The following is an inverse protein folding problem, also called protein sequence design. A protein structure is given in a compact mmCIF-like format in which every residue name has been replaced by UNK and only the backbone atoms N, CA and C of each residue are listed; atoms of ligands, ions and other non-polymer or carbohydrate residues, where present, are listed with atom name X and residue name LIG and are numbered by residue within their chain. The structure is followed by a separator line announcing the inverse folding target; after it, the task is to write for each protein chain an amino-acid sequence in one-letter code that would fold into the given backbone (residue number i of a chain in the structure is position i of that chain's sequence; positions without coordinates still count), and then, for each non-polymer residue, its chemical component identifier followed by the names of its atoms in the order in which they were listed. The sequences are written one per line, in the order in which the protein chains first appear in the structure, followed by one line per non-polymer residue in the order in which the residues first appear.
data_IF_564104544107
#
_entry.id   IF_564104544107
#
_cell.length_a   1.000
_cell.length_b   1.000
_cell.length_c   1.000
_cell.angle_alpha   90.00
_cell.angle_beta   90.00
_cell.angle_gamma   90.00
#
_symmetry.space_group_name_H-M   'P 1'
#
loop_
_entity.id
_entity.type
_entity.pdbx_description
1 polymer ?
#
# COMPACT_ATOMS: atom_id res chain seq x y z
N UNK A 1 -41.92 -59.77 9.93
CA UNK A 1 -40.97 -59.97 10.74
C UNK A 1 -39.86 -61.07 10.39
N UNK A 2 -38.65 -60.55 10.75
CA UNK A 2 -37.72 -59.88 9.63
C UNK A 2 -36.50 -61.25 8.78
N UNK A 3 -36.26 -60.80 7.40
CA UNK A 3 -35.12 -61.63 6.18
C UNK A 3 -34.11 -60.70 6.53
N UNK A 4 -32.93 -60.90 6.56
CA UNK A 4 -32.06 -60.70 6.90
C UNK A 4 -31.24 -61.19 5.99
N UNK A 5 -30.00 -60.91 5.04
CA UNK A 5 -29.39 -59.59 4.84
C UNK A 5 -28.02 -59.92 3.79
N UNK A 6 -28.12 -59.34 2.56
CA UNK A 6 -27.21 -59.78 1.28
C UNK A 6 -27.12 -58.95 0.27
N UNK A 7 -27.32 -57.48 -0.10
CA UNK A 7 -26.74 -56.97 -0.71
C UNK A 7 -26.22 -55.72 -0.69
N UNK A 8 -25.88 -55.71 -0.07
CA UNK A 8 -24.45 -54.11 0.08
C UNK A 8 -23.81 -54.42 -0.97
N UNK A 9 -24.13 -53.73 -2.17
CA UNK A 9 -23.22 -53.13 -3.35
C UNK A 9 -21.95 -52.99 -2.86
N UNK A 10 -20.68 -53.26 -3.22
CA UNK A 10 -19.21 -52.93 -2.93
C UNK A 10 -19.57 -51.97 -4.10
N UNK A 11 -19.82 -50.61 -3.52
CA UNK A 11 -19.05 -49.42 -4.25
C UNK A 11 -17.26 -49.22 -4.39
N UNK A 12 -17.16 -49.34 -5.18
CA UNK A 12 -15.70 -49.66 -5.94
C UNK A 12 -15.04 -48.49 -5.84
N UNK A 13 -14.24 -47.82 -4.34
CA UNK A 13 -13.66 -46.91 -4.23
C UNK A 13 -12.20 -47.21 -4.74
N UNK A 14 -12.66 -46.63 -6.00
CA UNK A 14 -11.63 -46.62 -7.25
C UNK A 14 -11.72 -45.70 -7.76
N UNK A 15 -12.11 -44.12 -7.61
CA UNK A 15 -11.86 -43.11 -8.29
C UNK A 15 -11.64 -42.11 -7.05
N UNK A 16 -10.78 -41.74 -6.49
CA UNK A 16 -9.85 -41.04 -5.71
C UNK A 16 -8.68 -40.40 -6.98
N UNK A 17 -9.07 -39.84 -7.63
CA UNK A 17 -7.96 -38.93 -8.87
C UNK A 17 -6.92 -38.43 -7.92
N UNK A 18 -5.41 -38.82 -8.20
CA UNK A 18 -4.28 -38.38 -7.24
C UNK A 18 -4.80 -36.29 -7.29
N UNK A 19 -4.51 -36.70 -6.44
CA UNK A 19 -4.76 -34.46 -5.68
C UNK A 19 -3.70 -34.42 -5.53
N UNK A 20 -2.81 -33.06 -6.66
CA UNK A 20 -1.81 -32.35 -6.36
C UNK A 20 -1.58 -31.65 -4.92
N UNK A 21 -0.58 -31.45 -4.29
CA UNK A 21 -0.52 -31.09 -3.66
C UNK A 21 -0.85 -29.73 -3.47
N UNK A 22 -1.76 -28.78 -2.21
CA UNK A 22 -1.52 -27.60 -2.09
C UNK A 22 -0.20 -26.71 -2.84
N UNK A 23 -0.49 -25.68 -3.25
CA UNK A 23 0.69 -24.22 -3.45
C UNK A 23 0.45 -24.39 -2.23
N UNK A 24 2.41 -24.08 -2.26
CA UNK A 24 3.35 -23.40 -1.11
C UNK A 24 3.58 -21.88 -1.73
N UNK A 25 4.07 -21.10 -0.75
CA UNK A 25 4.76 -19.53 -1.18
C UNK A 25 5.96 -19.15 -0.28
N UNK A 26 6.66 -19.15 -0.69
CA UNK A 26 8.07 -18.65 -0.35
C UNK A 26 7.55 -17.72 0.66
N UNK A 27 8.24 -17.83 2.26
CA UNK A 27 7.94 -16.88 3.22
C UNK A 27 6.35 -17.04 4.16
N UNK A 28 5.49 -17.44 3.66
CA UNK A 28 4.90 -18.05 4.09
C UNK A 28 4.69 -19.35 4.45
N UNK A 29 4.44 -19.30 5.79
CA UNK A 29 4.16 -20.92 7.10
C UNK A 29 3.49 -21.45 6.15
N UNK A 30 3.76 -23.33 6.45
CA UNK A 30 2.46 -24.04 5.83
C UNK A 30 1.19 -24.45 6.77
N UNK A 31 1.58 -24.08 7.84
CA UNK A 31 0.51 -24.39 9.10
C UNK A 31 -0.63 -23.18 9.41
N UNK A 32 -0.19 -22.10 8.44
CA UNK A 32 -0.84 -20.81 8.40
C UNK A 32 -2.32 -20.87 7.39
N UNK A 33 -3.47 -21.02 8.21
CA UNK A 33 -4.52 -21.41 7.25
C UNK A 33 -5.16 -19.67 6.71
N UNK A 34 -4.71 -18.54 6.85
CA UNK A 34 -4.58 -17.21 6.10
C UNK A 34 -3.66 -16.80 5.34
N UNK A 35 -2.28 -17.96 5.08
CA UNK A 35 -1.18 -17.53 4.05
C UNK A 35 -1.16 -16.54 4.10
N UNK A 36 -0.72 -15.50 5.49
CA UNK A 36 -0.09 -14.23 5.42
C UNK A 36 1.09 -14.22 4.43
N UNK A 37 1.20 -13.38 3.78
CA UNK A 37 2.28 -13.31 2.46
C UNK A 37 3.20 -12.16 3.53
N UNK A 38 4.39 -12.29 3.00
CA UNK A 38 5.27 -11.56 3.62
C UNK A 38 5.52 -9.40 3.10
N UNK A 39 5.77 -8.84 3.98
CA UNK A 39 5.12 -7.33 4.02
C UNK A 39 5.50 -6.90 2.68
N UNK A 40 6.28 -7.30 1.73
CA UNK A 40 6.92 -6.98 0.54
C UNK A 40 6.63 -7.50 -0.67
N UNK A 41 5.65 -8.92 -0.52
CA UNK A 41 4.85 -9.23 -1.43
C UNK A 41 4.26 -8.42 -2.77
N UNK A 42 3.81 -6.95 -2.12
CA UNK A 42 3.02 -6.32 -2.94
C UNK A 42 4.22 -5.70 -4.06
N UNK A 43 5.05 -5.47 -3.70
CA UNK A 43 6.33 -5.16 -4.39
C UNK A 43 7.57 -6.06 -5.37
N UNK A 44 7.53 -7.22 -4.42
CA UNK A 44 8.64 -8.13 -4.89
C UNK A 44 7.81 -9.34 -5.39
N UNK A 45 6.43 -9.29 -5.57
CA UNK A 45 5.68 -10.73 -6.01
C UNK A 45 5.91 -11.91 -4.84
N UNK A 46 5.34 -12.98 -5.91
CA UNK A 46 5.66 -14.16 -4.53
C UNK A 46 6.04 -15.15 -5.10
N UNK A 47 6.95 -15.77 -4.65
CA UNK A 47 7.46 -17.60 -5.50
C UNK A 47 6.59 -18.38 -4.82
N UNK A 48 6.11 -19.13 -6.08
CA UNK A 48 4.78 -20.42 -5.73
C UNK A 48 5.67 -21.14 -5.92
N UNK A 49 5.78 -21.89 -4.86
CA UNK A 49 6.86 -23.20 -4.61
C UNK A 49 5.98 -25.13 -4.67
N UNK A 50 5.76 -25.21 -5.77
CA UNK A 50 4.93 -26.58 -5.83
C UNK A 50 5.65 -27.86 -5.77
N UNK A 51 5.09 -28.56 -5.52
CA UNK A 51 6.10 -30.40 -5.19
C UNK A 51 6.26 -31.09 -6.92
N UNK A 52 6.97 -31.82 -7.09
CA UNK A 52 7.23 -32.19 -8.16
C UNK A 52 6.04 -33.48 -7.99
N UNK A 53 5.21 -33.23 -9.30
CA UNK A 53 3.78 -34.57 -9.34
C UNK A 53 4.11 -35.65 -9.81
N UNK A 54 3.09 -36.96 -9.21
CA UNK A 54 3.74 -38.06 -9.58
C UNK A 54 3.77 -38.86 -11.06
N UNK A 55 3.43 -38.35 -12.21
CA UNK A 55 3.87 -38.57 -12.95
C UNK A 55 4.87 -37.05 -13.99
N UNK A 56 5.99 -36.65 -13.36
CA UNK A 56 6.53 -36.30 -13.94
C UNK A 56 7.65 -36.83 -15.45
N UNK A 57 7.20 -35.64 -16.16
CA UNK A 57 8.76 -36.64 -17.56
C UNK A 57 9.71 -37.08 -17.47
N UNK A 58 10.18 -38.31 -17.68
CA UNK A 58 11.44 -38.87 -17.59
C UNK A 58 11.81 -39.17 -19.56
N UNK A 59 11.29 -38.30 -20.48
CA UNK A 59 11.34 -38.85 -21.95
C UNK A 59 11.05 -37.34 -22.38
N UNK A 60 11.69 -37.15 -23.95
CA UNK A 60 11.02 -35.95 -24.16
C UNK A 60 9.75 -35.43 -24.21
N UNK A 61 8.96 -35.58 -23.28
CA UNK A 61 7.86 -34.97 -23.42
C UNK A 61 7.97 -33.79 -21.88
N UNK A 62 7.43 -32.77 -22.69
CA UNK A 62 7.21 -31.38 -21.72
C UNK A 62 5.95 -31.22 -21.40
N UNK A 63 5.88 -31.48 -19.87
CA UNK A 63 4.74 -31.12 -19.04
C UNK A 63 4.46 -29.21 -19.14
N UNK A 64 3.61 -29.15 -19.00
CA UNK A 64 2.72 -27.37 -18.65
C UNK A 64 2.70 -26.82 -17.11
N UNK A 65 2.76 -26.31 -16.41
CA UNK A 65 2.16 -26.01 -15.27
C UNK A 65 1.82 -24.22 -15.57
N UNK A 66 0.66 -24.05 -14.86
CA UNK A 66 -0.16 -22.97 -15.04
C UNK A 66 -0.58 -22.72 -14.12
N UNK A 67 0.06 -21.47 -13.21
CA UNK A 67 -0.90 -20.77 -11.64
C UNK A 67 -1.71 -19.60 -12.30
N UNK A 68 -2.83 -20.19 -11.04
CA UNK A 68 -4.18 -19.00 -11.48
C UNK A 68 -4.52 -18.57 -10.08
N UNK A 69 -4.81 -17.24 -10.28
CA UNK A 69 -5.55 -16.71 -9.15
C UNK A 69 -7.24 -17.34 -9.80
N UNK A 70 -8.38 -17.50 -8.26
CA UNK A 70 -9.10 -18.03 -8.58
C UNK A 70 -10.18 -17.41 -8.64
N UNK A 71 -10.76 -17.56 -9.86
CA UNK A 71 -12.13 -16.45 -10.28
C UNK A 71 -11.22 -15.39 -11.76
N UNK A 72 -9.34 -15.69 -11.81
CA UNK A 72 -9.83 -15.49 -13.26
C UNK A 72 -9.87 -16.11 -14.35
N UNK A 73 -10.01 -16.43 -15.95
CA UNK A 73 -9.79 -17.24 -16.48
C UNK A 73 -8.34 -17.50 -17.42
N UNK A 74 -7.31 -16.54 -17.13
CA UNK A 74 -6.58 -16.64 -17.62
C UNK A 74 -4.91 -17.13 -16.75
N UNK A 75 -4.34 -17.96 -16.89
CA UNK A 75 -3.13 -18.12 -15.77
C UNK A 75 -2.10 -17.05 -15.66
N UNK A 76 -1.49 -16.33 -14.16
CA UNK A 76 -0.97 -14.91 -14.01
C UNK A 76 0.73 -15.66 -14.18
N UNK A 77 0.61 -16.66 -14.57
CA UNK A 77 2.25 -17.59 -14.69
C UNK A 77 2.14 -19.04 -15.26
N UNK A 78 2.89 -18.90 -15.98
CA UNK A 78 3.56 -20.59 -17.11
C UNK A 78 4.65 -20.69 -16.77
N UNK A 79 5.00 -22.02 -16.65
CA UNK A 79 6.11 -22.97 -16.87
C UNK A 79 6.23 -24.32 -17.52
N UNK A 80 7.09 -24.46 -18.13
CA UNK A 80 7.67 -25.59 -19.10
C UNK A 80 8.50 -26.72 -18.70
N UNK A 81 8.38 -28.19 -18.40
CA UNK A 81 9.51 -28.37 -17.53
C UNK A 81 9.43 -30.08 -18.14
N UNK A 82 10.65 -30.06 -18.50
CA UNK A 82 11.02 -31.87 -18.90
C UNK A 82 11.81 -32.50 -18.44
N UNK A 83 12.46 -33.49 -18.73
CA UNK A 83 13.52 -34.10 -17.76
C UNK A 83 14.30 -34.01 -17.41
N UNK A 84 14.75 -32.85 -18.32
CA UNK A 84 16.41 -31.96 -17.79
C UNK A 84 16.02 -31.36 -16.87
N UNK A 85 14.72 -31.12 -16.42
CA UNK A 85 14.44 -30.08 -15.10
C UNK A 85 14.00 -31.22 -13.51
N UNK A 86 13.70 -32.11 -13.59
CA UNK A 86 13.39 -32.88 -12.14
C UNK A 86 14.04 -32.56 -11.36
N UNK A 87 12.95 -32.02 -10.29
CA UNK A 87 13.70 -31.58 -8.52
C UNK A 87 12.47 -32.12 -8.22
N UNK A 88 12.87 -32.30 -6.36
CA UNK A 88 11.89 -32.08 -5.58
C UNK A 88 10.78 -31.21 -5.79
N UNK A 89 10.80 -30.22 -6.01
CA UNK A 89 10.48 -28.62 -5.33
C UNK A 89 10.64 -27.71 -6.75
N UNK A 90 9.65 -27.42 -7.05
CA UNK A 90 9.96 -25.97 -8.44
C UNK A 90 9.50 -24.68 -7.78
N UNK A 91 9.90 -23.73 -7.79
CA UNK A 91 9.98 -22.07 -7.60
C UNK A 91 9.55 -21.98 -8.64
N UNK A 92 8.28 -20.82 -8.79
CA UNK A 92 7.86 -20.02 -9.98
C UNK A 92 7.25 -18.88 -9.52
N UNK A 93 8.31 -18.04 -10.15
CA UNK A 93 8.07 -16.45 -9.40
C UNK A 93 6.88 -15.84 -10.29
N UNK A 94 5.78 -15.20 -9.21
CA UNK A 94 4.50 -14.42 -10.09
C UNK A 94 4.57 -13.10 -9.57
N UNK A 95 4.96 -12.14 -10.84
CA UNK A 95 4.93 -11.07 -10.85
C UNK A 95 4.20 -10.20 -9.72
N UNK A 96 4.55 -9.15 -9.24
CA UNK A 96 3.84 -8.15 -8.34
C UNK A 96 2.63 -7.51 -9.05
N UNK A 97 2.96 -7.45 -10.17
CA UNK A 97 1.82 -6.16 -10.91
C UNK A 97 0.77 -7.39 -11.82
N UNK A 98 0.87 -8.85 -11.27
CA UNK A 98 -0.04 -9.76 -11.49
C UNK A 98 -0.82 -9.87 -10.28
N UNK A 99 -0.69 -9.72 -9.43
CA UNK A 99 -1.56 -9.90 -7.88
C UNK A 99 -2.64 -9.43 -7.98
N UNK A 100 -3.67 -9.64 -6.95
CA UNK A 100 -4.68 -9.05 -7.11
C UNK A 100 -4.88 -7.41 -6.04
N UNK A 101 -5.39 -6.39 -5.87
CA UNK A 101 -4.88 -5.46 -5.49
C UNK A 101 -6.63 -5.48 -3.81
N UNK A 102 -6.75 -6.78 -3.68
CA UNK A 102 -7.56 -7.48 -2.72
C UNK A 102 -7.09 -7.45 -1.47
N UNK A 103 -7.47 -7.74 0.10
CA UNK A 103 -6.53 -7.66 1.20
C UNK A 103 -6.23 -8.92 1.47
N UNK A 104 -7.09 -10.03 0.27
CA UNK A 104 -6.97 -11.83 0.31
C UNK A 104 -7.95 -12.31 -1.14
N UNK A 105 -6.81 -13.36 -1.53
CA UNK A 105 -7.29 -13.78 -2.85
C UNK A 105 -7.15 -15.39 -2.52
N UNK A 106 -7.14 -16.81 -3.39
CA UNK A 106 -6.86 -17.38 -3.73
C UNK A 106 -6.35 -18.46 -4.32
N UNK A 107 -4.67 -19.35 -4.67
CA UNK A 107 -4.13 -19.85 -6.11
C UNK A 107 -4.27 -20.93 -5.92
N UNK A 108 -4.42 -21.62 -7.29
CA UNK A 108 -3.91 -22.70 -7.55
C UNK A 108 -2.99 -22.97 -8.25
N UNK A 109 -2.86 -24.52 -8.98
CA UNK A 109 -1.94 -24.28 -10.35
C UNK A 109 -2.61 -25.73 -10.76
N UNK A 110 -2.35 -25.71 -12.10
CA UNK A 110 -2.93 -26.93 -12.84
C UNK A 110 -1.42 -27.32 -13.57
N UNK A 111 -1.51 -28.92 -13.61
CA UNK A 111 -0.21 -29.25 -14.44
C UNK A 111 -0.96 -30.35 -15.47
N UNK A 112 -0.48 -29.54 -16.60
CA UNK A 112 -1.12 -30.14 -17.69
C UNK A 112 0.27 -31.28 -18.39
N UNK A 113 -0.24 -32.20 -18.01
CA UNK A 113 0.41 -33.45 -18.46
C UNK A 113 -0.24 -34.57 -19.46
N UNK A 114 0.38 -36.09 -19.22
CA UNK A 114 -1.10 -37.21 -19.90
C UNK A 114 -2.19 -37.21 -18.79
N UNK A 115 -1.83 -36.55 -17.76
CA UNK A 115 -3.69 -36.30 -17.16
C UNK A 115 -3.39 -35.44 -16.63
N UNK A 116 -4.78 -33.88 -16.88
CA UNK A 116 -4.59 -32.95 -16.69
C UNK A 116 -5.36 -32.98 -15.10
N UNK A 117 -4.52 -32.66 -14.38
CA UNK A 117 -4.63 -32.87 -12.69
C UNK A 117 -4.26 -31.20 -12.14
N UNK A 118 -5.62 -30.85 -11.28
CA UNK A 118 -5.01 -29.35 -10.31
C UNK A 118 -5.33 -29.54 -9.06
N UNK A 119 -4.45 -28.39 -8.25
CA UNK A 119 -4.27 -28.23 -7.12
C UNK A 119 -5.51 -27.91 -6.21
N UNK A 120 -6.02 -28.26 -4.99
CA UNK A 120 -6.61 -27.41 -4.63
C UNK A 120 -6.75 -25.79 -4.25
N UNK A 121 -6.74 -25.04 -4.05
CA UNK A 121 -7.01 -23.57 -3.61
C UNK A 121 -6.17 -23.22 -2.74
N UNK A 122 -4.88 -22.62 -2.40
CA UNK A 122 -4.50 -21.99 -1.35
C UNK A 122 -5.19 -20.51 -1.15
N UNK A 123 -5.57 -20.36 -0.05
CA UNK A 123 -6.02 -18.77 0.58
C UNK A 123 -4.66 -18.41 0.82
N UNK A 124 -4.63 -17.00 0.34
CA UNK A 124 -3.43 -15.56 0.50
C UNK A 124 -3.68 -14.55 1.06
N UNK A 125 -3.52 -14.01 1.93
CA UNK A 125 -3.38 -12.55 2.75
C UNK A 125 -2.48 -11.79 2.50
N UNK A 126 -2.56 -10.70 1.87
CA UNK A 126 -1.46 -9.25 2.43
C UNK A 126 -1.26 -9.58 3.87
N UNK A 127 0.09 -8.86 4.48
CA UNK A 127 0.28 -8.98 5.90
C UNK A 127 0.14 -7.03 5.83
N UNK A 128 -1.34 -6.59 6.68
CA UNK A 128 -0.92 -5.06 7.23
C UNK A 128 0.02 -4.56 8.03
N UNK A 129 1.16 -4.43 7.23
CA UNK A 129 2.19 -3.94 7.56
C UNK A 129 2.43 -2.91 7.64
N UNK A 130 2.06 -1.92 8.85
CA UNK A 130 2.54 0.22 8.35
C UNK A 130 3.58 -0.09 8.00
N UNK A 131 3.72 0.85 7.18
CA UNK A 131 5.14 1.41 6.48
C UNK A 131 6.20 2.08 6.97
N UNK A 132 7.55 1.23 7.06
CA UNK A 132 8.27 1.75 8.04
C UNK A 132 8.68 3.51 8.05
N UNK A 133 8.62 3.76 9.46
CA UNK A 133 8.48 5.02 9.76
C UNK A 133 10.12 5.90 9.62
N UNK A 134 10.86 6.34 8.44
CA UNK A 134 11.89 6.66 8.01
C UNK A 134 11.98 8.06 7.23
N UNK A 135 10.84 8.47 6.91
CA UNK A 135 11.11 9.98 6.15
C UNK A 135 10.86 10.66 7.17
N UNK A 136 11.70 12.14 6.80
CA UNK A 136 11.71 13.37 7.70
C UNK A 136 10.57 14.11 7.78
N UNK A 137 10.28 14.76 8.72
CA UNK A 137 9.30 15.42 8.84
C UNK A 137 8.50 16.53 7.83
N UNK A 138 7.79 16.85 7.39
CA UNK A 138 7.04 17.89 6.55
C UNK A 138 7.23 19.05 7.41
N UNK A 139 8.12 20.40 6.65
CA UNK A 139 8.20 21.89 7.18
C UNK A 139 6.93 22.61 6.94
N UNK A 140 7.28 23.61 7.18
CA UNK A 140 6.58 25.23 6.84
C UNK A 140 6.82 26.24 6.76
N UNK A 141 7.25 26.49 5.55
CA UNK A 141 8.21 27.56 5.09
C UNK A 141 7.68 28.85 5.12
N UNK A 142 6.37 29.21 5.22
CA UNK A 142 5.66 30.22 5.47
C UNK A 142 5.78 30.45 6.64
N UNK A 143 5.75 29.79 7.71
CA UNK A 143 6.01 29.80 9.28
C UNK A 143 7.33 30.51 9.71
N UNK A 144 7.15 31.32 10.97
CA UNK A 144 8.04 32.15 11.83
C UNK A 144 9.17 31.24 12.50
N UNK A 145 9.99 31.34 13.03
CA UNK A 145 11.37 30.51 13.50
C UNK A 145 10.54 30.06 14.69
N UNK A 146 9.23 30.27 15.26
CA UNK A 146 8.73 29.63 16.37
C UNK A 146 7.78 28.45 15.89
N UNK A 147 7.47 28.70 14.65
CA UNK A 147 6.56 27.58 13.96
C UNK A 147 5.29 28.00 13.76
N UNK A 148 5.10 29.83 14.34
CA UNK A 148 3.59 29.82 13.78
C UNK A 148 3.77 30.63 12.50
N UNK A 149 2.36 30.20 11.72
CA UNK A 149 1.77 30.94 10.93
C UNK A 149 0.70 32.00 11.39
N UNK A 150 0.54 33.19 10.86
CA UNK A 150 0.05 34.41 11.54
C UNK A 150 -0.53 35.23 10.01
N UNK A 151 -1.48 36.27 10.42
CA UNK A 151 -2.11 36.74 9.81
C UNK A 151 -0.89 37.33 8.76
N UNK A 152 0.43 37.70 8.63
CA UNK A 152 1.18 38.70 8.22
C UNK A 152 2.01 37.23 7.10
N UNK A 153 2.01 37.60 6.17
CA UNK A 153 3.25 37.24 5.32
C UNK A 153 4.67 36.87 6.05
N UNK A 154 5.06 35.93 6.56
CA UNK A 154 6.93 35.69 7.31
C UNK A 154 7.75 35.62 6.83
N UNK A 155 7.64 35.14 5.79
CA UNK A 155 8.47 35.38 4.83
C UNK A 155 8.12 36.24 3.28
N UNK A 156 8.29 37.50 3.43
CA UNK A 156 7.74 38.21 2.19
C UNK A 156 8.44 38.35 0.92
N UNK A 157 9.64 37.91 1.12
CA UNK A 157 10.56 37.69 0.38
C UNK A 157 10.64 36.48 -0.65
N UNK A 158 9.96 35.48 0.05
CA UNK A 158 9.80 33.92 -0.81
C UNK A 158 8.43 35.03 -2.16
N UNK A 159 8.68 34.50 -3.23
CA UNK A 159 7.41 34.43 -3.97
C UNK A 159 6.21 33.89 -3.59
N UNK A 160 6.85 32.15 -3.60
CA UNK A 160 5.65 31.66 -2.81
C UNK A 160 4.92 31.46 -2.00
N UNK A 161 5.61 32.42 -1.13
CA UNK A 161 5.14 32.40 0.60
C UNK A 161 3.42 32.59 0.21
N UNK A 162 2.61 32.63 1.20
CA UNK A 162 1.31 32.34 1.20
C UNK A 162 0.66 33.47 2.19
N UNK A 163 -0.37 33.76 2.37
CA UNK A 163 -1.35 34.47 3.56
C UNK A 163 -1.70 33.03 4.03
N UNK A 164 -1.91 33.34 5.21
CA UNK A 164 -3.12 32.07 6.07
C UNK A 164 -4.12 31.92 5.45
N UNK A 165 -5.04 32.90 4.61
CA UNK A 165 -6.32 32.77 3.95
C UNK A 165 -5.97 31.78 2.97
N UNK A 166 -4.73 32.31 1.98
CA UNK A 166 -4.62 31.66 0.88
C UNK A 166 -4.36 30.49 0.90
N UNK A 167 -3.54 29.98 2.16
CA UNK A 167 -3.68 28.51 2.18
C UNK A 167 -2.37 28.19 2.93
N UNK A 168 -2.15 27.43 3.48
CA UNK A 168 -0.88 26.78 3.77
C UNK A 168 0.40 25.72 2.87
N UNK A 169 1.24 26.14 2.95
CA UNK A 169 2.50 25.65 2.15
C UNK A 169 2.80 24.40 3.18
N UNK A 170 3.07 23.01 2.85
CA UNK A 170 3.67 22.26 3.31
C UNK A 170 4.96 22.09 2.40
N UNK A 171 6.11 21.66 2.68
CA UNK A 171 7.17 21.52 2.36
C UNK A 171 7.86 19.93 2.62
N UNK A 172 7.31 18.97 2.07
CA UNK A 172 8.14 17.28 1.78
C UNK A 172 9.80 17.78 1.56
N UNK A 173 10.72 17.42 2.51
CA UNK A 173 11.85 17.19 2.16
C UNK A 173 12.28 16.27 1.01
N UNK A 174 13.19 16.60 0.12
CA UNK A 174 13.66 15.15 -0.98
C UNK A 174 14.12 14.79 -0.07
N UNK A 175 13.99 13.31 -0.54
CA UNK A 175 14.71 12.01 -0.27
C UNK A 175 15.33 11.13 -0.82
N UNK A 176 16.38 10.57 -1.14
CA UNK A 176 16.58 9.87 -2.24
C UNK A 176 16.40 8.74 -2.35
N UNK A 177 15.36 8.15 -1.25
CA UNK A 177 14.77 6.60 -1.51
C UNK A 177 13.27 6.95 -2.41
N UNK A 178 12.87 8.43 -2.89
CA UNK A 178 12.23 9.04 -3.85
C UNK A 178 12.23 8.65 -5.23
N UNK A 179 11.32 7.88 -6.07
CA UNK A 179 11.46 7.64 -7.45
C UNK A 179 10.53 8.19 -8.36
N UNK A 180 10.42 8.68 -9.89
CA UNK A 180 9.56 9.26 -10.41
C UNK A 180 8.47 8.43 -10.69
N UNK A 181 7.39 8.82 -10.44
CA UNK A 181 5.77 8.27 -10.59
C UNK A 181 5.37 8.16 -8.82
N UNK A 182 6.44 7.64 -8.08
CA UNK A 182 5.93 7.96 -6.43
C UNK A 182 4.70 8.74 -6.42
N UNK A 183 4.03 8.39 -5.39
CA UNK A 183 3.01 9.31 -4.88
C UNK A 183 3.30 9.64 -3.50
N UNK A 184 3.24 10.88 -3.07
CA UNK A 184 2.93 11.58 -1.52
C UNK A 184 1.71 11.32 -1.33
N UNK A 185 0.90 10.78 -0.31
CA UNK A 185 -0.20 10.81 0.55
C UNK A 185 0.20 11.66 1.46
N UNK A 186 0.16 12.79 1.64
CA UNK A 186 0.29 14.00 2.77
C UNK A 186 -1.43 13.64 3.80
N UNK A 187 -1.13 13.92 4.70
CA UNK A 187 -2.60 13.76 6.05
C UNK A 187 -2.19 15.16 6.63
N UNK A 188 -3.64 16.05 7.06
CA UNK A 188 -3.43 17.10 7.34
C UNK A 188 -4.91 17.18 8.67
N UNK A 189 -4.60 17.58 9.39
CA UNK A 189 -5.35 17.51 11.04
C UNK A 189 -5.01 18.93 11.57
N UNK A 190 -6.15 19.52 12.18
CA UNK A 190 -6.44 20.49 13.01
C UNK A 190 -6.67 20.50 14.20
N UNK A 191 -6.31 21.23 15.06
CA UNK A 191 -6.31 21.10 16.54
C UNK A 191 -6.44 22.57 17.06
N UNK A 192 -7.77 22.06 18.47
CA UNK A 192 -7.53 23.41 19.48
C UNK A 192 -6.67 23.80 20.05
N UNK A 193 -5.19 23.29 20.12
CA UNK A 193 -4.26 23.45 21.22
C UNK A 193 -3.04 23.89 20.07
N UNK A 194 -1.78 24.12 20.95
CA UNK A 194 -0.64 24.53 20.35
C UNK A 194 -0.09 23.54 19.59
N UNK A 195 0.09 22.33 20.62
CA UNK A 195 0.64 21.09 20.47
C UNK A 195 0.16 19.85 19.75
N UNK A 196 -0.94 20.26 18.79
CA UNK A 196 -1.10 18.91 17.37
C UNK A 196 -2.10 18.23 18.80
N UNK A 197 -2.75 18.35 19.31
CA UNK A 197 -4.22 17.67 19.86
C UNK A 197 -5.06 18.19 20.88
N UNK A 198 -5.83 17.49 21.51
CA UNK A 198 -7.24 18.43 21.48
C UNK A 198 -8.24 17.92 20.95
N UNK A 199 -8.97 18.44 20.89
CA UNK A 199 -10.89 19.07 19.85
C UNK A 199 -10.13 19.00 18.54
N UNK A 200 -10.46 17.54 17.32
CA UNK A 200 -9.97 18.41 16.00
C UNK A 200 -11.07 19.17 15.80
N UNK A 201 -10.41 20.65 15.17
CA UNK A 201 -11.18 21.60 14.74
C UNK A 201 -11.25 21.19 13.15
N UNK A 202 -10.39 20.36 12.33
CA UNK A 202 -11.16 19.81 10.57
C UNK A 202 -11.11 18.47 10.80
N UNK A 203 -11.51 18.16 10.00
CA UNK A 203 -11.27 16.78 9.58
C UNK A 203 -9.93 16.25 8.87
N UNK A 204 -9.83 14.88 8.99
CA UNK A 204 -8.85 14.25 8.76
C UNK A 204 -8.85 14.18 7.25
N UNK A 205 -7.86 14.84 6.38
CA UNK A 205 -8.22 14.81 4.94
C UNK A 205 -6.30 14.45 4.03
N UNK A 206 -6.81 13.74 3.52
CA UNK A 206 -5.06 13.67 2.32
C UNK A 206 -5.30 14.17 1.34
N UNK A 207 -4.14 14.51 0.80
CA UNK A 207 -3.54 15.33 -0.05
C UNK A 207 -2.65 15.00 -0.84
N UNK A 208 -2.93 14.29 -2.21
CA UNK A 208 -1.80 13.17 -3.42
C UNK A 208 -1.16 14.64 -4.04
N UNK A 209 0.05 14.02 -4.30
CA UNK A 209 1.26 14.65 -4.75
C UNK A 209 1.93 13.75 -6.22
N UNK A 210 2.23 13.43 -7.02
CA UNK A 210 2.66 12.83 -7.67
C UNK A 210 3.91 13.20 -7.61
N UNK A 211 5.46 12.41 -7.77
CA UNK A 211 6.19 12.96 -8.14
C UNK A 211 7.12 12.58 -9.43
N UNK A 212 7.68 13.70 -9.86
CA UNK A 212 8.24 14.11 -11.28
C UNK A 212 9.55 13.85 -11.54
N UNK A 213 9.47 13.32 -12.84
CA UNK A 213 11.25 13.18 -13.36
C UNK A 213 11.69 14.56 -12.82
N UNK A 214 11.75 15.23 -12.93
CA UNK A 214 11.85 17.03 -12.70
C UNK A 214 12.61 16.93 -11.13
N UNK A 215 11.34 16.57 -10.14
CA UNK A 215 11.98 16.70 -8.50
C UNK A 215 13.13 15.68 -8.07
N UNK A 216 13.35 14.40 -9.06
CA UNK A 216 13.95 13.50 -8.74
C UNK A 216 15.58 14.10 -9.10
N UNK A 217 15.49 14.53 -10.77
CA UNK A 217 16.73 15.06 -11.11
C UNK A 217 17.03 16.37 -9.83
N UNK A 218 16.63 17.63 -9.86
CA UNK A 218 16.50 18.62 -9.18
C UNK A 218 16.76 18.25 -7.66
N UNK A 219 16.45 17.45 -7.26
CA UNK A 219 16.58 17.11 -5.54
C UNK A 219 15.62 17.97 -4.98
N UNK A 220 14.63 18.44 -5.27
CA UNK A 220 13.79 19.98 -5.06
C UNK A 220 12.60 19.22 -3.76
N UNK A 221 12.59 19.92 -2.85
CA UNK A 221 11.17 19.73 -1.89
C UNK A 221 10.23 19.67 -2.65
N UNK A 222 9.27 18.44 -2.29
CA UNK A 222 7.99 18.46 -3.11
C UNK A 222 6.90 19.62 -1.99
N UNK A 223 6.70 20.69 -2.71
CA UNK A 223 5.34 21.47 -1.99
C UNK A 223 4.05 21.06 -1.95
N UNK A 224 3.20 20.90 -1.64
CA UNK A 224 1.60 21.19 -1.37
C UNK A 224 1.03 22.11 -0.68
N UNK A 225 0.12 22.72 -0.99
CA UNK A 225 -0.63 23.66 -0.58
C UNK A 225 -1.90 23.30 0.15
N UNK A 226 -2.39 23.44 1.21
CA UNK A 226 -3.47 23.01 2.01
C UNK A 226 -4.91 23.66 1.64
N UNK A 227 -5.73 23.47 0.68
CA UNK A 227 -6.84 24.35 0.16
C UNK A 227 -7.97 23.46 0.27
N UNK A 228 -9.42 23.74 0.44
CA UNK A 228 -9.68 25.13 0.50
C UNK A 228 -9.48 25.67 1.69
N UNK A 229 -9.11 27.21 2.38
CA UNK A 229 -9.06 27.67 3.69
C UNK A 229 -10.28 27.46 4.52
N UNK A 230 -11.84 27.70 3.91
CA UNK A 230 -12.54 27.66 4.75
C UNK A 230 -13.03 26.62 5.77
N UNK A 231 -12.36 25.35 5.11
CA UNK A 231 -12.55 23.94 5.80
C UNK A 231 -11.24 23.50 6.28
N UNK A 232 -10.07 23.31 6.08
CA UNK A 232 -8.80 23.05 6.41
C UNK A 232 -7.93 24.13 7.37
N UNK A 233 -8.42 24.83 7.31
CA UNK A 233 -7.42 26.26 8.26
C UNK A 233 -8.38 27.47 8.85
N UNK A 234 -9.41 27.25 8.45
CA UNK A 234 -10.52 29.00 8.65
C UNK A 234 -10.73 28.30 10.20
N UNK A 235 -11.07 27.15 10.61
CA UNK A 235 -11.17 26.53 12.40
C UNK A 235 -10.95 26.76 12.88
N UNK A 236 -9.24 27.21 12.80
CA UNK A 236 -8.04 27.51 13.68
C UNK A 236 -7.94 28.36 13.92
N UNK A 237 -8.09 29.27 14.48
CA UNK A 237 -8.21 30.53 14.98
C UNK A 237 -7.12 31.48 16.03
N UNK A 238 -6.79 30.89 17.17
CA UNK A 238 -6.36 31.41 18.47
C UNK A 238 -5.32 30.29 18.59
N UNK A 239 -4.30 30.41 18.41
CA UNK A 239 -3.44 29.18 19.48
C UNK A 239 -3.56 28.26 19.18
N UNK A 240 -4.18 27.75 17.69
CA UNK A 240 -4.33 26.27 17.33
C UNK A 240 -3.10 26.01 16.49
N UNK A 241 -3.32 24.54 16.42
CA UNK A 241 -2.26 23.68 15.20
C UNK A 241 -2.99 22.94 14.28
N UNK A 242 -1.84 22.58 13.57
CA UNK A 242 -2.45 21.55 12.84
C UNK A 242 -1.42 20.77 12.45
N UNK A 243 -1.56 19.23 12.45
CA UNK A 243 -0.05 18.41 12.29
C UNK A 243 -0.40 17.94 10.97
N UNK A 244 1.09 17.37 10.52
CA UNK A 244 0.93 16.92 9.12
C UNK A 244 2.00 15.39 9.02
N UNK A 245 1.51 14.77 8.29
CA UNK A 245 2.31 13.31 8.29
C UNK A 245 2.04 13.02 6.60
N UNK A 246 3.54 12.54 5.93
CA UNK A 246 2.79 11.98 4.75
C UNK A 246 3.48 10.20 4.27
N UNK A 247 2.91 9.70 3.44
CA UNK A 247 3.15 8.08 3.67
C UNK A 247 3.96 8.46 1.59
N UNK A 248 5.11 7.65 1.44
CA UNK A 248 5.43 7.54 -0.04
C UNK A 248 4.82 6.10 -0.48
N UNK A 249 4.15 6.42 -1.45
CA UNK A 249 3.38 5.25 -2.34
C UNK A 249 4.07 4.94 -3.54
N UNK A 250 4.11 3.53 -4.00
CA UNK A 250 4.71 3.27 -5.04
C UNK A 250 3.83 2.00 -5.58
N UNK A 251 3.73 1.96 -7.08
CA UNK A 251 2.38 1.31 -7.74
C UNK A 251 1.33 1.03 -6.68
N UNK A 252 0.31 2.05 -5.55
CA UNK A 252 -0.28 2.00 -5.51
C UNK A 252 -0.39 1.35 -3.32
N UNK A 253 1.07 0.85 -3.14
CA UNK A 253 1.64 0.18 -1.81
C UNK A 253 2.09 1.20 -1.13
N UNK A 254 1.98 1.82 0.21
CA UNK A 254 2.53 2.44 0.98
C UNK A 254 3.74 1.45 1.23
N UNK A 255 5.00 2.33 0.83
CA UNK A 255 6.47 1.58 1.29
C UNK A 255 6.91 2.66 2.35
N UNK A 256 6.95 3.90 2.77
CA UNK A 256 7.52 4.44 3.98
C UNK A 256 6.48 5.79 4.25
N UNK A 257 6.72 6.19 5.86
CA UNK A 257 6.33 6.87 6.13
C UNK A 257 7.32 7.78 7.11
N UNK A 258 6.68 9.02 7.22
CA UNK A 258 7.46 10.40 7.87
C UNK A 258 7.32 10.38 9.45
N UNK A 259 8.05 11.19 9.67
CA UNK A 259 7.75 11.82 11.05
C UNK A 259 6.80 12.83 11.11
N UNK A 260 6.29 13.29 11.61
CA UNK A 260 4.90 14.21 12.31
C UNK A 260 5.61 15.40 12.29
N UNK A 261 5.08 16.45 11.34
CA UNK A 261 5.36 17.73 11.39
C UNK A 261 4.18 18.62 11.84
N UNK A 262 4.63 20.08 12.79
CA UNK A 262 3.62 20.43 13.23
C UNK A 262 4.07 22.20 12.81
N UNK A 263 2.69 23.37 12.90
CA UNK A 263 2.58 24.00 12.35
C UNK A 263 1.41 24.80 13.43
N UNK A 264 2.15 26.00 14.35
CA UNK A 264 1.15 26.72 15.05
C UNK A 264 0.42 27.96 13.99
N UNK A 265 -1.29 28.04 14.14
CA UNK A 265 -1.75 28.81 13.36
C UNK A 265 -2.46 29.96 14.63
N UNK A 266 -2.43 31.19 14.32
CA UNK A 266 -2.98 32.48 15.10
C UNK A 266 -3.23 33.39 14.13
N UNK A 267 -4.38 33.40 13.67
CA UNK A 267 -5.27 34.71 12.96
C UNK A 267 -5.61 35.82 13.95
N UNK A 268 -5.33 35.77 15.01
CA UNK A 268 -6.00 36.60 16.04
C UNK A 268 -5.62 38.47 15.25
N UNK A 269 -5.88 39.06 15.00
CA UNK A 269 -5.63 40.76 14.44
C UNK A 269 -5.11 41.27 15.21
N UNK A 270 -3.91 41.79 15.16
CA UNK A 270 -3.64 42.46 16.67
C UNK A 270 -4.31 44.06 16.79
N UNK A 271 -4.84 44.30 18.19
CA UNK A 271 -5.37 45.47 18.33
C UNK A 271 -6.60 45.42 18.06
N UNK A 272 -7.30 44.35 17.75
CA UNK A 272 -8.81 43.89 17.31
C UNK A 272 -9.44 42.65 17.43
N UNK A 273 -10.84 42.27 17.33
CA UNK A 273 -11.78 41.18 18.23
C UNK A 273 -11.73 40.48 17.05
N UNK A 274 -11.08 40.60 16.07
CA UNK A 274 -11.13 39.82 14.72
C UNK A 274 -10.42 39.06 14.72
N UNK A 275 -10.44 38.02 13.29
CA UNK A 275 -9.15 36.85 12.54
C UNK A 275 -9.42 37.04 11.27
N UNK A 276 -8.13 37.21 11.02
CA UNK A 276 -7.90 37.48 9.43
C UNK A 276 -8.35 36.20 8.58
N UNK A 277 -9.20 36.85 7.35
CA UNK A 277 -9.78 35.78 6.26
C UNK A 277 -9.70 36.32 4.94
N UNK A 278 -9.34 37.57 4.98
CA UNK A 278 -8.88 37.90 3.33
C UNK A 278 -7.73 39.25 3.22
N UNK A 279 -7.45 39.85 2.41
CA UNK A 279 -7.14 40.93 2.51
C UNK A 279 -7.42 42.47 3.28
N UNK A 280 -8.52 42.34 3.57
CA UNK A 280 -8.90 43.41 3.84
C UNK A 280 -9.03 44.20 5.44
N UNK A 281 -7.98 42.98 5.84
CA UNK A 281 -8.06 43.54 7.37
C UNK A 281 -6.13 44.36 6.96
N UNK A 282 -5.90 44.58 6.35
CA UNK A 282 -4.30 45.09 5.81
C UNK A 282 -4.86 46.51 5.39
#
# INVERSE_FOLDING_TARGET
MPSDPDKAATANTSDAGVLLDLPRVEGVDASDPAGTLPADAKQKGIGVIISRWLAFPVDARIDRVQIYIVGTPDPVKERFYGAADDALEFLIPVEPTLLPDVPSFEIRYMVRSVNDTTSLPRRLTFAITPPPKVLKEPTFPDATPWGYINCTKNNPHDPDALFVWEGIRVSIPFDDRFQAQDAIELKWQGWDSLNGSGTALTPLVTFTKTITAADIRDKKPISIVIEPFATHIEPMTNNDSAVTSYVLVRNRVPIFSSYTGLVKIDRVIPGESGFCSDASWM
#
